data_IF_108858353428
#
_entry.id   IF_108858353428
#
_cell.length_a   1.000
_cell.length_b   1.000
_cell.length_c   1.000
_cell.angle_alpha   90.00
_cell.angle_beta   90.00
_cell.angle_gamma   90.00
#
_symmetry.space_group_name_H-M   'P 1'
#
loop_
_entity.id
_entity.type
_entity.pdbx_description
1 polymer ?
#
# COMPACT_ATOMS: atom_id res chain seq x y z
N UNK A 1 1.07 -2.73 -30.62
CA UNK A 1 0.57 -2.79 -29.85
C UNK A 1 1.81 -3.06 -28.57
N UNK A 2 2.50 -3.02 -27.89
CA UNK A 2 3.81 -2.77 -27.00
C UNK A 2 3.58 -1.39 -26.30
N UNK A 3 3.46 -0.57 -26.71
CA UNK A 3 3.41 1.04 -26.28
C UNK A 3 2.56 1.48 -25.75
N UNK A 4 1.24 1.07 -26.22
CA UNK A 4 -0.01 1.07 -25.18
C UNK A 4 -0.48 0.39 -24.27
N UNK A 5 -0.24 -1.21 -24.76
CA UNK A 5 -0.15 -2.21 -22.94
C UNK A 5 0.56 -1.20 -21.87
N UNK A 6 2.03 -0.65 -22.69
CA UNK A 6 2.92 -0.35 -21.04
C UNK A 6 2.46 0.94 -20.47
N UNK A 7 1.87 2.10 -21.80
CA UNK A 7 1.25 3.48 -21.17
C UNK A 7 -0.18 2.67 -20.28
N UNK A 8 -0.76 1.92 -20.51
CA UNK A 8 -1.84 1.68 -19.62
C UNK A 8 -1.79 0.61 -18.35
N UNK A 9 -0.50 0.28 -18.20
CA UNK A 9 0.04 -0.51 -17.39
C UNK A 9 0.42 0.50 -16.31
N UNK A 10 1.37 1.82 -16.55
CA UNK A 10 1.35 3.32 -15.82
C UNK A 10 0.26 3.72 -15.60
N UNK A 11 -0.52 4.21 -16.31
CA UNK A 11 -1.81 4.45 -15.81
C UNK A 11 -2.66 4.33 -14.80
N UNK A 12 -2.48 3.10 -14.69
CA UNK A 12 -3.64 1.92 -14.00
C UNK A 12 -3.02 2.20 -12.98
N UNK A 13 -1.62 2.24 -12.45
CA UNK A 13 -0.85 1.98 -11.52
C UNK A 13 -1.00 3.12 -10.55
N UNK A 14 -0.81 4.63 -11.25
CA UNK A 14 -0.98 5.95 -11.05
C UNK A 14 -2.35 6.09 -10.78
N UNK A 15 -3.80 5.77 -11.52
CA UNK A 15 -4.87 5.78 -10.91
C UNK A 15 -5.78 4.88 -9.48
N UNK A 16 -4.44 3.56 -9.09
CA UNK A 16 -4.78 3.31 -8.10
C UNK A 16 -4.08 3.40 -6.83
N UNK A 17 -2.86 4.28 -7.15
CA UNK A 17 -2.37 4.93 -6.12
C UNK A 17 -3.08 6.37 -5.92
N UNK A 18 -3.84 7.10 -6.70
CA UNK A 18 -4.69 8.12 -6.62
C UNK A 18 -5.73 8.23 -5.92
N UNK A 19 -6.25 6.70 -6.14
CA UNK A 19 -7.41 6.32 -5.82
C UNK A 19 -7.17 5.92 -3.77
N UNK A 20 -6.05 5.28 -3.64
CA UNK A 20 -5.46 4.80 -2.52
C UNK A 20 -4.92 6.12 -1.50
N UNK A 21 -4.49 7.13 -1.85
CA UNK A 21 -3.86 8.37 -1.37
C UNK A 21 -5.28 9.10 -1.00
N UNK A 22 -6.26 9.37 -1.58
CA UNK A 22 -7.21 10.05 -1.33
C UNK A 22 -8.64 9.28 -0.27
N UNK A 23 -8.60 8.27 -0.27
CA UNK A 23 -9.06 7.02 0.82
C UNK A 23 -8.19 7.78 1.99
N UNK A 24 -7.05 8.06 2.52
CA UNK A 24 -6.94 8.45 3.42
C UNK A 24 -7.07 10.07 4.09
N UNK A 25 -8.17 10.43 3.21
CA UNK A 25 -8.22 11.94 3.42
C UNK A 25 -9.64 11.77 3.75
N UNK A 26 -9.72 11.83 5.55
CA UNK A 26 -10.19 12.60 6.83
C UNK A 26 -11.19 13.45 6.59
N UNK A 27 -12.31 12.99 6.55
CA UNK A 27 -13.38 14.24 6.80
C UNK A 27 -13.76 14.55 5.51
N UNK A 28 -13.22 15.07 4.22
CA UNK A 28 -13.70 15.98 3.06
C UNK A 28 -12.86 14.67 1.94
N UNK A 29 -12.67 14.37 2.07
CA UNK A 29 -12.09 13.04 0.72
C UNK A 29 -11.21 13.98 -0.27
N UNK A 30 -10.24 15.39 0.27
CA UNK A 30 -9.53 15.66 -0.11
C UNK A 30 -9.87 17.23 -0.62
N UNK A 31 -11.34 17.75 -0.01
CA UNK A 31 -11.93 19.24 -0.48
C UNK A 31 -10.96 19.86 0.31
N UNK A 32 -9.89 20.97 -0.23
CA UNK A 32 -9.13 21.63 0.29
C UNK A 32 -10.01 23.57 0.51
N UNK A 33 -10.60 23.49 1.41
CA UNK A 33 -11.59 24.49 2.05
C UNK A 33 -10.95 26.11 2.00
N UNK A 34 -9.70 25.55 1.90
CA UNK A 34 -8.79 27.14 2.05
C UNK A 34 -7.87 27.21 1.16
N UNK A 35 -7.58 28.64 0.66
CA UNK A 35 -7.01 28.96 -0.33
C UNK A 35 -5.47 29.41 -0.45
N UNK A 36 -4.94 28.73 0.59
CA UNK A 36 -3.94 28.78 0.78
C UNK A 36 -2.75 28.15 0.42
N UNK A 37 -1.55 28.52 -0.19
CA UNK A 37 -1.21 27.59 -0.71
C UNK A 37 -0.12 26.36 0.09
N UNK A 38 0.32 27.19 1.11
CA UNK A 38 1.31 26.58 2.19
C UNK A 38 0.54 25.46 2.73
N UNK A 39 -0.83 25.68 2.97
CA UNK A 39 -1.35 25.04 3.73
C UNK A 39 -2.10 23.71 3.08
N UNK A 40 -2.36 23.81 1.81
CA UNK A 40 -2.49 22.90 0.90
C UNK A 40 -1.45 21.49 0.70
N UNK A 41 -0.10 22.32 0.46
CA UNK A 41 1.04 21.94 0.46
C UNK A 41 1.34 20.94 1.56
N UNK A 42 0.95 20.94 2.57
CA UNK A 42 1.33 20.48 3.70
C UNK A 42 -0.06 18.99 3.46
N UNK A 43 -1.26 19.36 3.59
CA UNK A 43 -1.90 18.61 3.53
C UNK A 43 -1.91 16.97 2.50
N UNK A 44 -1.31 17.90 1.00
CA UNK A 44 -0.92 16.80 0.33
C UNK A 44 0.32 15.84 0.57
N UNK A 45 1.19 16.46 1.27
CA UNK A 45 2.61 15.83 1.85
C UNK A 45 2.02 15.07 2.84
N UNK A 46 1.45 15.66 4.24
CA UNK A 46 1.16 14.66 5.06
C UNK A 46 0.15 13.43 4.70
N UNK A 47 -0.94 13.79 3.80
CA UNK A 47 -1.78 12.48 2.86
C UNK A 47 -0.99 11.44 2.52
N UNK A 48 0.25 11.75 1.49
CA UNK A 48 1.37 11.05 1.15
C UNK A 48 1.80 9.96 1.62
N UNK A 49 3.02 10.96 3.14
CA UNK A 49 3.02 10.14 3.90
C UNK A 49 2.18 9.19 4.58
N UNK A 50 1.36 9.38 4.91
CA UNK A 50 0.67 8.16 5.50
C UNK A 50 -0.32 7.12 4.70
N UNK A 51 -0.09 7.56 3.48
CA UNK A 51 -0.37 7.00 2.25
C UNK A 51 0.72 5.58 2.29
N UNK A 52 2.47 6.60 1.73
CA UNK A 52 3.47 5.41 1.49
C UNK A 52 3.49 4.29 3.75
N UNK A 53 3.29 5.15 4.50
CA UNK A 53 3.39 4.03 5.65
C UNK A 53 2.53 2.90 5.48
N UNK A 54 1.29 3.28 4.97
CA UNK A 54 0.21 2.39 4.91
C UNK A 54 0.86 1.00 3.90
N UNK A 55 0.92 1.88 2.61
CA UNK A 55 1.70 0.33 1.58
C UNK A 55 2.96 0.03 2.04
N UNK A 56 3.21 0.35 2.85
CA UNK A 56 4.76 -0.38 3.53
C UNK A 56 4.09 -1.74 4.50
N UNK A 57 3.33 -1.13 5.15
CA UNK A 57 2.67 -2.27 6.07
C UNK A 57 2.24 -3.16 4.98
N UNK A 58 1.14 -3.12 3.86
CA UNK A 58 0.61 -3.99 3.40
C UNK A 58 1.59 -4.76 2.48
N UNK A 59 2.63 -3.76 2.38
CA UNK A 59 3.63 -4.77 1.10
C UNK A 59 3.69 -6.00 2.38
N UNK A 60 4.72 -5.79 3.35
CA UNK A 60 5.04 -6.80 5.15
C UNK A 60 4.00 -7.71 5.14
N UNK A 61 2.91 -7.87 4.96
CA UNK A 61 1.50 -8.53 5.21
C UNK A 61 1.87 -9.57 4.04
N UNK A 62 1.47 -8.74 3.03
CA UNK A 62 1.49 -9.85 1.54
C UNK A 62 2.27 -10.70 2.06
N UNK A 63 3.57 -10.09 2.28
CA UNK A 63 5.09 -10.90 1.77
C UNK A 63 4.75 -12.20 2.72
N UNK A 64 4.73 -11.50 3.86
CA UNK A 64 4.40 -12.94 5.29
C UNK A 64 3.44 -13.51 4.76
N UNK A 65 2.14 -13.36 4.13
CA UNK A 65 1.08 -14.53 3.77
C UNK A 65 1.50 -15.27 2.64
N UNK A 66 2.75 -14.60 1.30
CA UNK A 66 2.98 -15.09 0.71
C UNK A 66 3.75 -16.61 1.18
N UNK A 67 4.95 -16.33 1.93
CA UNK A 67 5.66 -16.87 2.72
C UNK A 67 5.20 -17.99 3.37
N UNK A 68 3.72 -17.59 4.23
CA UNK A 68 2.90 -19.17 5.04
C UNK A 68 2.37 -20.13 3.53
N UNK A 69 1.73 -19.11 2.61
CA UNK A 69 1.63 -20.10 1.48
C UNK A 69 2.50 -20.81 0.82
N UNK A 70 3.91 -20.77 0.86
CA UNK A 70 4.73 -21.21 0.10
C UNK A 70 5.54 -22.36 0.99
N UNK A 71 5.20 -22.07 2.47
CA UNK A 71 5.52 -23.25 3.66
C UNK A 71 4.10 -24.33 3.74
N UNK A 72 2.70 -23.85 3.49
CA UNK A 72 1.83 -24.62 3.22
C UNK A 72 1.77 -25.40 1.77
N UNK A 73 2.82 -25.36 0.92
CA UNK A 73 2.94 -26.39 0.09
C UNK A 73 2.43 -25.66 -1.62
N UNK A 74 1.69 -24.65 -1.25
CA UNK A 74 1.13 -23.92 -2.79
C UNK A 74 2.86 -23.15 -3.41
N UNK A 75 2.27 -23.33 -4.67
CA UNK A 75 3.29 -23.44 -6.07
C UNK A 75 2.92 -21.66 -5.95
N UNK A 76 3.51 -20.48 -6.03
CA UNK A 76 3.63 -19.39 -6.43
C UNK A 76 4.68 -19.04 -7.72
N UNK A 77 4.09 -18.19 -8.27
CA UNK A 77 4.65 -17.61 -9.82
C UNK A 77 4.99 -16.19 -9.69
N UNK A 78 5.82 -15.34 -10.35
CA UNK A 78 5.90 -14.32 -10.55
C UNK A 78 4.94 -13.40 -10.92
N UNK A 79 4.10 -14.12 -11.83
CA UNK A 79 3.08 -13.29 -12.38
C UNK A 79 2.18 -13.35 -11.32
N UNK A 80 1.66 -14.07 -10.73
CA UNK A 80 1.10 -14.00 -9.35
C UNK A 80 1.24 -13.06 -8.53
N UNK A 81 2.38 -12.83 -8.13
CA UNK A 81 3.17 -11.18 -7.36
C UNK A 81 2.75 -10.37 -8.02
N UNK A 82 3.07 -9.88 -9.28
CA UNK A 82 2.68 -8.98 -10.11
C UNK A 82 1.56 -8.62 -10.51
N UNK A 83 0.42 -9.68 -9.96
CA UNK A 83 -0.98 -9.22 -10.21
C UNK A 83 -1.61 -8.71 -8.96
N UNK A 84 -0.57 -8.63 -7.71
CA UNK A 84 -1.18 -8.07 -6.69
C UNK A 84 -0.92 -6.46 -6.34
N UNK A 85 -1.32 -5.53 -5.56
CA UNK A 85 -1.26 -4.64 -5.60
C UNK A 85 -1.10 -4.27 -4.08
N UNK A 86 -0.14 -3.03 -3.60
CA UNK A 86 -0.35 -2.76 -1.95
C UNK A 86 -1.11 -2.02 -1.84
N UNK A 87 -1.99 -1.72 -2.59
CA UNK A 87 -2.78 -0.37 -2.50
C UNK A 87 -4.49 -0.78 -2.12
N UNK A 88 -4.27 -1.87 -1.13
CA UNK A 88 -5.76 -2.30 -0.18
C UNK A 88 -5.64 -1.41 0.91
N UNK A 89 -7.39 -1.71 1.14
CA UNK A 89 -7.61 -1.08 1.86
C UNK A 89 -9.17 -1.63 2.92
N UNK A 90 -9.38 -2.99 2.75
CA UNK A 90 -10.13 -3.56 3.26
C UNK A 90 -9.90 -3.93 4.88
N UNK A 91 -8.53 -4.19 4.70
CA UNK A 91 -7.60 -4.72 6.14
C UNK A 91 -7.97 -3.32 7.17
N UNK A 92 -7.47 -2.36 6.34
CA UNK A 92 -6.94 -0.67 7.42
C UNK A 92 -8.56 -0.33 8.05
N UNK A 93 -8.81 -0.39 9.26
CA UNK A 93 -9.62 0.49 10.14
C UNK A 93 -9.70 1.75 10.35
N UNK A 94 -9.83 2.58 8.99
CA UNK A 94 -10.36 3.98 9.29
C UNK A 94 -10.76 4.81 10.29
N UNK A 95 -11.73 4.64 10.83
CA UNK A 95 -12.51 4.56 11.67
C UNK A 95 -12.17 4.19 12.57
N UNK A 96 -12.59 4.99 13.73
CA UNK A 96 -12.74 3.89 15.63
C UNK A 96 -11.41 4.08 16.34
N UNK A 97 -11.58 3.30 17.39
CA UNK A 97 -10.43 3.75 18.50
C UNK A 97 -9.02 2.63 17.54
N UNK A 98 -7.50 2.88 17.99
CA UNK A 98 -6.47 1.91 17.69
C UNK A 98 -5.93 1.89 18.79
N UNK A 99 -5.86 0.72 19.27
CA UNK A 99 -4.95 0.07 20.45
C UNK A 99 -3.85 -0.07 20.17
N UNK A 100 -3.10 0.79 20.32
CA UNK A 100 -1.58 0.35 19.82
C UNK A 100 -0.54 -0.33 21.30
N UNK A 101 0.07 -1.59 20.86
CA UNK A 101 0.75 -1.77 21.75
C UNK A 101 2.52 -1.33 21.25
N UNK A 102 2.81 -0.93 22.49
CA UNK A 102 4.04 -0.41 22.65
C UNK A 102 5.23 -1.41 22.93
N UNK A 103 4.78 -2.53 23.55
CA UNK A 103 5.83 -3.38 24.18
C UNK A 103 5.86 -4.45 23.09
N UNK A 104 4.99 -4.94 22.47
CA UNK A 104 5.19 -5.78 21.09
C UNK A 104 6.32 -5.22 20.02
N UNK A 105 7.23 -5.67 19.53
CA UNK A 105 8.44 -5.41 18.25
C UNK A 105 8.02 -6.02 17.32
N UNK A 106 7.61 -5.61 16.27
CA UNK A 106 7.95 -6.56 14.88
C UNK A 106 8.46 -7.23 14.45
N UNK A 107 8.51 -8.27 13.74
CA UNK A 107 9.32 -9.21 13.19
C UNK A 107 9.99 -8.53 12.35
N UNK A 108 11.34 -8.74 12.63
CA UNK A 108 12.27 -7.99 11.57
C UNK A 108 12.15 -8.51 10.15
N UNK A 109 12.64 -7.58 8.97
CA UNK A 109 12.47 -8.22 7.86
C UNK A 109 13.47 -8.93 7.64
N UNK A 110 13.37 -10.50 7.75
CA UNK A 110 14.41 -11.03 7.48
C UNK A 110 15.53 -11.12 5.70
N UNK A 111 16.56 -11.02 5.77
CA UNK A 111 17.07 -10.64 4.25
C UNK A 111 17.31 -12.32 3.81
N UNK A 112 17.10 -13.40 4.80
CA UNK A 112 17.78 -14.76 4.25
C UNK A 112 16.08 -15.50 3.32
N UNK A 113 15.18 -15.25 3.75
CA UNK A 113 13.98 -15.35 2.83
C UNK A 113 13.54 -14.51 1.34
N UNK A 114 14.51 -14.43 0.62
CA UNK A 114 14.24 -13.90 -0.98
C UNK A 114 12.92 -15.03 -1.06
N UNK A 115 12.21 -14.82 -1.43
CA UNK A 115 10.92 -15.23 -2.37
C UNK A 115 11.49 -15.28 -3.66
N UNK A 116 12.42 -16.56 -3.68
CA UNK A 116 12.89 -16.74 -5.26
C UNK A 116 11.88 -17.56 -6.12
N UNK A 117 10.92 -16.69 -6.52
CA UNK A 117 9.81 -16.91 -7.73
C UNK A 117 10.63 -17.75 -8.66
N UNK A 118 10.78 -19.03 -9.03
CA UNK A 118 11.65 -19.88 -10.07
C UNK A 118 10.89 -19.28 -11.10
#
# INVERSE_FOLDING_TARGET
>A
MKLRKQITAATNIVEAYNGFSKWFFFGGFGVISNNDPIEQEKIIKYNDLVANAVIFQNVVDLTDVLRDLLKAGYSITREDVAALSPYMTSNIKRFGDYMIDMETVPNLLDDEGLLILA
#
